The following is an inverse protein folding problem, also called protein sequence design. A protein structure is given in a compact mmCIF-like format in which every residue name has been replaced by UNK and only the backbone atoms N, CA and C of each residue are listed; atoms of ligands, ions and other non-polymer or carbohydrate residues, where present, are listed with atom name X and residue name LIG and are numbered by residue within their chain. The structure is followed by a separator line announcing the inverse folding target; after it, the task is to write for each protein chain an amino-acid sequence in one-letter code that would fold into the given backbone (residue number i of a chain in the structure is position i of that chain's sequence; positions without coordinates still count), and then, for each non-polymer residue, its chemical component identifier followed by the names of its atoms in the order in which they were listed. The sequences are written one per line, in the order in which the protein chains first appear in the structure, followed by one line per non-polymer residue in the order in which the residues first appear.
data_IF_364366326289
#
_entry.id   IF_364366326289
#
_cell.length_a   1.000
_cell.length_b   1.000
_cell.length_c   1.000
_cell.angle_alpha   90.00
_cell.angle_beta   90.00
_cell.angle_gamma   90.00
#
_symmetry.space_group_name_H-M   'P 1'
#
loop_
_entity.id
_entity.type
_entity.pdbx_description
1 polymer ?
#
# COMPACT_ATOMS: atom_id res chain seq x y z
N UNK A 1 23.79 64.43 11.43
CA UNK A 1 23.49 62.68 11.06
C UNK A 1 24.21 62.23 12.31
N UNK A 2 23.54 61.51 12.83
CA UNK A 2 23.88 60.59 13.81
C UNK A 2 23.75 59.11 13.21
N UNK A 3 24.69 58.73 13.24
CA UNK A 3 25.00 56.87 13.38
C UNK A 3 24.62 56.51 14.58
N UNK A 4 23.79 56.03 14.78
CA UNK A 4 23.46 54.50 15.98
C UNK A 4 24.38 53.69 15.72
N UNK A 5 25.24 53.30 16.27
CA UNK A 5 25.83 52.37 16.49
C UNK A 5 25.19 51.44 17.92
N UNK A 6 24.16 51.04 17.68
CA UNK A 6 23.52 50.34 18.70
C UNK A 6 24.62 48.86 18.05
N UNK A 7 25.61 48.52 18.72
CA UNK A 7 26.32 47.02 18.58
C UNK A 7 25.08 45.87 19.25
N UNK A 8 25.05 44.73 18.77
CA UNK A 8 24.56 43.74 19.09
C UNK A 8 24.55 43.37 20.62
N UNK A 9 23.81 43.19 21.19
CA UNK A 9 23.81 42.34 22.81
C UNK A 9 23.87 40.68 22.32
N UNK A 10 24.98 40.48 23.52
CA UNK A 10 24.91 38.82 23.49
C UNK A 10 23.96 38.01 23.09
N UNK A 11 22.44 38.59 24.24
CA UNK A 11 21.43 37.96 24.51
C UNK A 11 20.65 38.31 22.93
N UNK A 12 20.70 39.15 22.61
CA UNK A 12 19.68 39.26 20.91
C UNK A 12 20.76 38.69 20.09
N UNK A 13 22.26 37.85 20.00
CA UNK A 13 22.68 37.18 19.86
C UNK A 13 22.08 35.64 19.56
N UNK A 14 21.99 35.11 20.76
CA UNK A 14 21.73 33.65 21.09
C UNK A 14 20.19 33.61 20.68
N UNK A 15 19.29 34.63 21.35
CA UNK A 15 18.11 34.80 20.52
C UNK A 15 17.68 34.62 19.24
N UNK A 16 18.95 35.14 18.29
CA UNK A 16 18.74 34.90 16.80
C UNK A 16 19.12 33.45 16.34
N UNK A 17 20.04 32.82 17.02
CA UNK A 17 20.89 31.44 16.52
C UNK A 17 19.66 30.50 17.35
N UNK A 18 18.81 30.64 18.07
CA UNK A 18 18.37 29.64 18.90
C UNK A 18 16.73 30.17 17.96
N UNK A 19 16.19 31.07 17.81
CA UNK A 19 15.13 31.08 16.66
C UNK A 19 15.15 30.32 15.55
N UNK A 20 16.49 30.73 15.03
CA UNK A 20 17.18 29.89 13.92
C UNK A 20 17.15 28.58 13.56
N UNK A 21 17.73 28.13 15.37
CA UNK A 21 17.34 26.62 14.94
C UNK A 21 16.19 25.81 15.29
N UNK A 22 15.43 26.49 15.85
CA UNK A 22 13.98 26.03 16.09
C UNK A 22 13.61 26.12 14.48
N UNK A 23 13.50 26.89 13.52
CA UNK A 23 13.37 27.08 12.49
C UNK A 23 13.42 25.75 11.78
N UNK A 24 15.00 25.92 11.45
CA UNK A 24 15.65 24.65 10.90
C UNK A 24 15.63 23.48 11.10
N UNK A 25 15.43 22.94 12.64
CA UNK A 25 14.75 21.52 13.05
C UNK A 25 13.35 21.08 12.73
N UNK A 26 12.35 22.04 12.66
CA UNK A 26 11.24 22.39 12.34
C UNK A 26 11.51 21.72 10.55
N UNK A 27 11.68 22.53 9.75
CA UNK A 27 11.53 22.33 7.92
C UNK A 27 12.45 20.72 7.88
N UNK A 28 13.66 20.60 8.51
CA UNK A 28 14.44 19.46 8.19
C UNK A 28 13.44 18.02 9.13
N UNK A 29 12.77 18.22 10.07
CA UNK A 29 11.75 17.35 10.25
C UNK A 29 10.68 17.02 9.11
N UNK A 30 9.64 18.32 8.68
CA UNK A 30 9.05 18.43 7.91
C UNK A 30 9.44 17.07 6.54
N UNK A 31 11.32 17.75 6.28
CA UNK A 31 11.03 16.82 4.70
C UNK A 31 11.37 15.32 4.95
N UNK A 32 12.04 15.02 6.19
CA UNK A 32 12.27 13.79 7.00
C UNK A 32 10.87 13.10 6.47
N UNK A 33 9.74 13.26 7.34
CA UNK A 33 8.20 13.07 7.30
C UNK A 33 7.70 12.97 5.81
N UNK A 34 8.02 13.92 5.45
CA UNK A 34 7.75 13.87 3.46
C UNK A 34 8.28 12.79 2.76
N UNK A 35 9.80 12.57 3.36
CA UNK A 35 9.89 11.52 2.37
C UNK A 35 9.34 10.46 2.56
N UNK A 36 9.28 9.85 4.04
CA UNK A 36 8.83 8.40 4.12
C UNK A 36 7.56 8.18 4.15
N UNK A 37 6.06 9.36 3.88
CA UNK A 37 4.99 9.05 3.13
C UNK A 37 4.83 8.79 1.67
N UNK A 38 5.82 9.63 0.88
CA UNK A 38 5.91 9.74 -0.38
C UNK A 38 6.96 8.12 -0.94
N UNK A 39 7.56 7.34 -0.35
CA UNK A 39 7.84 6.33 -0.01
C UNK A 39 6.76 4.87 0.19
N UNK A 40 6.39 5.17 1.19
CA UNK A 40 5.52 4.54 1.74
C UNK A 40 3.86 4.43 0.44
N UNK A 41 3.51 6.17 -0.18
CA UNK A 41 2.11 5.53 -1.10
C UNK A 41 2.63 5.38 -2.24
N UNK A 42 4.18 5.34 -2.23
CA UNK A 42 4.76 4.89 -3.69
C UNK A 42 4.18 3.09 -3.43
N UNK A 43 4.87 2.55 -2.18
CA UNK A 43 4.78 1.22 -2.35
C UNK A 43 3.24 0.72 -2.01
N UNK A 44 2.39 1.28 -1.78
CA UNK A 44 1.37 0.85 -1.54
C UNK A 44 0.45 1.11 -2.40
N UNK A 45 0.86 2.04 -3.99
CA UNK A 45 0.37 2.46 -5.15
C UNK A 45 0.52 1.17 -5.99
N UNK A 46 1.97 0.60 -6.36
CA UNK A 46 2.50 -0.26 -6.31
C UNK A 46 1.77 -2.07 -6.43
N UNK A 47 1.92 -1.87 -4.73
CA UNK A 47 1.03 -3.13 -4.04
C UNK A 47 -0.40 -2.95 -5.30
N UNK A 48 -1.25 -1.72 -5.06
CA UNK A 48 -2.62 -1.94 -5.65
C UNK A 48 -2.23 -2.29 -6.90
N UNK A 49 -1.54 -1.28 -7.97
CA UNK A 49 -1.69 -1.81 -9.62
C UNK A 49 -0.92 -3.52 -9.55
N UNK A 50 0.06 -3.87 -8.82
CA UNK A 50 -0.28 -5.20 -9.03
C UNK A 50 -1.42 -6.53 -8.47
N UNK A 51 -2.33 -5.84 -8.00
CA UNK A 51 -3.72 -6.62 -7.51
C UNK A 51 -4.83 -6.21 -8.48
N UNK A 52 -4.80 -4.93 -9.48
CA UNK A 52 -5.52 -4.64 -10.37
C UNK A 52 -5.05 -5.29 -11.31
N UNK A 53 -3.95 -5.87 -12.20
CA UNK A 53 -3.36 -6.98 -12.85
C UNK A 53 -3.56 -8.26 -12.49
N UNK A 54 -3.56 -8.68 -11.51
CA UNK A 54 -3.98 -9.92 -11.06
C UNK A 54 -5.17 -10.50 -10.94
N UNK A 55 -6.29 -9.64 -10.44
CA UNK A 55 -7.73 -9.53 -10.62
C UNK A 55 -8.03 -9.53 -11.93
N UNK A 56 -7.46 -8.85 -12.89
CA UNK A 56 -8.14 -8.97 -14.54
C UNK A 56 -7.55 -9.84 -14.96
N UNK A 57 -6.20 -10.55 -14.61
CA UNK A 57 -5.85 -11.63 -15.61
C UNK A 57 -6.76 -12.82 -14.85
N UNK A 58 -6.82 -13.25 -13.64
CA UNK A 58 -7.62 -14.03 -13.01
C UNK A 58 -9.73 -13.91 -13.90
N UNK A 59 -9.77 -12.83 -14.14
CA UNK A 59 -11.26 -12.32 -14.61
C UNK A 59 -11.26 -12.70 -16.20
N UNK A 60 -10.13 -12.58 -16.76
CA UNK A 60 -10.32 -12.14 -17.84
C UNK A 60 -9.56 -13.65 -18.97
N UNK A 61 -8.98 -13.94 -18.13
CA UNK A 61 -8.22 -15.70 -18.51
C UNK A 61 -9.47 -16.92 -18.40
N UNK A 62 -10.99 -16.36 -18.37
CA UNK A 62 -11.98 -17.62 -18.24
C UNK A 62 -11.45 -18.96 -17.81
N UNK A 63 -10.23 -18.59 -16.48
CA UNK A 63 -9.91 -20.13 -15.89
C UNK A 63 -10.81 -20.06 -14.65
N UNK A 64 -12.27 -20.89 -14.32
CA UNK A 64 -12.49 -21.10 -13.35
C UNK A 64 -11.00 -21.87 -12.27
N UNK A 65 -10.82 -21.17 -11.36
CA UNK A 65 -9.60 -21.41 -10.17
C UNK A 65 -10.34 -22.29 -9.17
N UNK A 66 -10.40 -23.58 -9.37
CA UNK A 66 -10.65 -24.21 -8.21
C UNK A 66 -10.29 -24.35 -7.01
N UNK A 67 -10.74 -24.77 -6.18
CA UNK A 67 -9.69 -24.82 -4.86
C UNK A 67 -9.08 -26.08 -5.04
N UNK A 68 -7.75 -26.06 -5.05
CA UNK A 68 -6.97 -27.11 -4.82
C UNK A 68 -6.66 -27.15 -3.39
N UNK A 69 -5.85 -28.81 -3.11
CA UNK A 69 -6.26 -28.94 -1.80
C UNK A 69 -4.94 -28.70 -0.90
N UNK A 70 -4.13 -27.76 -1.63
CA UNK A 70 -3.05 -27.00 -0.64
C UNK A 70 -3.16 -26.32 0.15
N UNK A 71 -3.09 -26.29 1.65
CA UNK A 71 -3.12 -25.51 2.62
C UNK A 71 -2.21 -24.32 2.27
N UNK A 72 -2.90 -23.53 2.19
CA UNK A 72 -2.22 -22.04 1.70
C UNK A 72 -2.42 -20.89 3.13
N UNK A 73 -1.27 -21.28 3.73
CA UNK A 73 -1.27 -19.70 4.93
C UNK A 73 -1.22 -18.54 4.63
N UNK A 74 -2.83 -17.61 4.98
CA UNK A 74 -2.73 -16.69 4.93
C UNK A 74 -2.23 -15.63 6.20
N UNK A 75 -1.61 -14.46 5.90
CA UNK A 75 -0.43 -13.97 7.15
C UNK A 75 -1.21 -13.04 7.57
N UNK A 76 -2.82 -12.92 7.17
CA UNK A 76 -4.07 -12.37 8.09
C UNK A 76 -5.41 -13.29 7.96
N UNK A 77 -6.33 -12.75 8.70
CA UNK A 77 -7.36 -13.76 8.59
C UNK A 77 -7.94 -13.53 7.58
N UNK A 78 -8.46 -14.60 6.71
CA UNK A 78 -8.95 -14.81 5.31
C UNK A 78 -10.76 -13.71 4.98
N UNK A 79 -10.43 -13.26 4.32
CA UNK A 79 -11.87 -12.36 4.03
C UNK A 79 -12.99 -12.71 4.22
N UNK A 80 -13.82 -12.49 4.66
CA UNK A 80 -15.36 -13.01 4.75
C UNK A 80 -16.07 -13.39 3.33
N UNK A 81 -16.69 -14.82 4.04
CA UNK A 81 -17.06 -15.31 2.71
C UNK A 81 -16.01 -16.07 1.73
N UNK A 82 -14.76 -16.18 2.03
CA UNK A 82 -14.02 -16.81 1.32
C UNK A 82 -14.11 -18.33 1.19
N UNK A 83 -14.22 -18.92 0.26
CA UNK A 83 -14.17 -20.56 0.34
C UNK A 83 -13.37 -21.14 0.74
N UNK A 84 -11.58 -20.28 -0.28
CA UNK A 84 -10.17 -20.82 -0.07
C UNK A 84 -9.92 -20.16 -0.60
N UNK A 85 -8.00 -19.80 -1.10
CA UNK A 85 -6.78 -19.52 -1.46
C UNK A 85 -6.84 -20.19 -2.66
N UNK A 86 -7.07 -19.13 -4.05
CA UNK A 86 -6.89 -20.73 -5.65
C UNK A 86 -5.46 -19.79 -6.08
N UNK A 87 -5.00 -18.99 -5.44
CA UNK A 87 -3.76 -18.03 -5.90
C UNK A 87 -2.32 -17.67 -5.05
N UNK A 88 -0.97 -18.15 -5.17
CA UNK A 88 -0.45 -17.36 -4.16
C UNK A 88 0.56 -16.83 -5.30
N UNK A 89 1.07 -15.28 -5.33
CA UNK A 89 2.04 -15.20 -6.26
C UNK A 89 3.25 -14.19 -5.76
N UNK A 90 4.54 -14.15 -6.29
CA UNK A 90 5.29 -13.46 -4.88
C UNK A 90 5.79 -12.39 -6.74
N UNK A 91 5.72 -10.84 -6.29
CA UNK A 91 6.09 -9.72 -7.22
C UNK A 91 7.37 -9.60 -6.20
N UNK A 92 8.66 -9.11 -7.26
CA UNK A 92 9.52 -8.30 -6.78
C UNK A 92 9.32 -6.95 -7.28
N UNK A 93 9.32 -5.23 -6.96
CA UNK A 93 9.43 -4.21 -7.21
C UNK A 93 10.04 -3.14 -6.48
N UNK A 94 10.93 -2.94 -7.14
CA UNK A 94 12.00 -1.83 -6.24
C UNK A 94 12.36 -1.60 -4.78
N UNK A 95 13.13 -3.39 -5.14
CA UNK A 95 13.18 -3.92 -3.33
C UNK A 95 12.54 -4.53 -2.28
N UNK A 96 11.06 -3.90 -3.24
CA UNK A 96 10.09 -4.83 -1.86
C UNK A 96 9.50 -5.39 -2.50
N UNK A 97 9.35 -6.89 -2.09
CA UNK A 97 8.30 -8.26 -2.05
C UNK A 97 6.92 -7.86 -2.17
N UNK A 98 5.98 -8.38 -2.80
CA UNK A 98 4.81 -8.44 -2.57
C UNK A 98 3.91 -9.68 -2.78
N UNK A 99 3.08 -10.04 -1.69
CA UNK A 99 2.88 -10.93 -1.92
C UNK A 99 1.38 -11.12 -2.40
N UNK A 100 0.94 -11.74 -3.25
CA UNK A 100 -0.76 -11.49 -4.12
C UNK A 100 -1.36 -12.61 -3.60
N UNK A 101 -1.89 -13.00 -2.41
CA UNK A 101 -2.96 -14.08 -2.61
C UNK A 101 -4.12 -13.94 -3.40
N UNK A 102 -5.26 -14.74 -3.70
CA UNK A 102 -5.99 -14.64 -4.49
C UNK A 102 -7.27 -15.64 -3.88
N UNK A 103 -8.10 -14.67 -3.50
CA UNK A 103 -9.04 -16.12 -2.95
C UNK A 103 -10.33 -15.60 -3.60
N UNK A 104 -11.20 -16.89 -3.92
CA UNK A 104 -12.37 -17.33 -4.43
C UNK A 104 -13.40 -16.98 -2.99
N UNK A 105 -14.55 -16.41 -3.33
CA UNK A 105 -15.88 -15.87 -2.45
C UNK A 105 -16.76 -17.21 -3.18
N UNK A 106 -17.12 -17.47 -2.13
CA UNK A 106 -19.09 -18.18 -2.04
C UNK A 106 -19.48 -17.24 -3.11
N UNK A 107 -20.49 -17.92 -4.15
CA UNK A 107 -21.42 -17.46 -4.67
C UNK A 107 -22.53 -17.03 -3.78
N UNK A 108 -22.66 -15.85 -3.58
CA UNK A 108 -23.83 -14.78 -3.11
C UNK A 108 -25.06 -15.26 -4.06
N UNK A 109 -25.84 -16.28 -3.47
CA UNK A 109 -26.82 -16.68 -4.15
C UNK A 109 -27.74 -15.91 -5.72
N UNK A 110 -27.33 -16.86 -6.96
CA UNK A 110 -27.90 -17.12 -7.92
C UNK A 110 -27.26 -16.36 -9.25
N UNK A 111 -25.62 -16.31 -8.65
CA UNK A 111 -24.81 -15.94 -10.36
C UNK A 111 -23.84 -16.65 -10.54
N UNK A 112 -23.54 -17.58 -11.67
CA UNK A 112 -22.82 -18.99 -12.06
C UNK A 112 -21.38 -17.85 -12.13
N UNK A 113 -21.67 -17.00 -11.05
CA UNK A 113 -20.41 -16.03 -11.45
C UNK A 113 -19.32 -15.82 -10.50
N UNK A 114 -18.25 -16.35 -10.89
CA UNK A 114 -17.44 -16.52 -9.98
C UNK A 114 -16.21 -14.87 -9.34
N UNK A 115 -16.84 -14.71 -8.08
CA UNK A 115 -16.22 -13.55 -7.17
C UNK A 115 -14.95 -13.54 -6.76
N UNK A 116 -13.50 -12.93 -7.33
CA UNK A 116 -12.52 -13.08 -6.58
C UNK A 116 -12.24 -11.64 -5.64
N UNK A 117 -11.18 -12.01 -5.07
CA UNK A 117 -10.74 -11.28 -3.64
C UNK A 117 -9.02 -11.42 -4.09
N UNK A 118 -8.20 -10.14 -4.33
CA UNK A 118 -7.18 -10.60 -4.67
C UNK A 118 -6.57 -9.07 -2.86
N UNK A 119 -5.41 -9.87 -2.33
CA UNK A 119 -4.84 -9.44 -1.46
C UNK A 119 -3.43 -8.94 -2.25
N UNK A 120 -3.06 -8.25 -1.97
CA UNK A 120 -1.48 -7.32 -2.46
C UNK A 120 -0.58 -7.37 -0.95
N UNK A 121 -0.26 -7.83 -0.70
CA UNK A 121 0.77 -7.68 0.79
C UNK A 121 2.08 -6.94 0.60
N UNK A 122 2.42 -6.37 1.17
CA UNK A 122 4.09 -5.23 0.89
C UNK A 122 4.25 -5.00 1.95
N UNK A 123 3.80 -5.59 2.89
CA UNK A 123 4.35 -6.34 4.37
C UNK A 123 3.81 -6.92 5.20
N UNK A 124 4.14 -7.52 6.34
CA UNK A 124 3.25 -9.08 6.66
C UNK A 124 1.99 -8.88 7.44
N UNK A 125 2.05 -7.24 7.53
CA UNK A 125 0.62 -7.18 8.30
C UNK A 125 -0.59 -6.24 6.60
N UNK A 126 0.30 -5.33 6.46
CA UNK A 126 -0.49 -4.50 5.10
C UNK A 126 -0.41 -4.83 4.04
N UNK A 127 -1.73 -4.66 3.68
CA UNK A 127 -1.75 -5.41 2.45
C UNK A 127 -3.43 -4.16 1.57
N UNK A 128 -2.96 -4.01 0.07
CA UNK A 128 -4.48 -3.57 -0.38
C UNK A 128 -4.84 -4.91 -0.73
N UNK A 129 -6.51 -4.64 -0.96
CA UNK A 129 -7.76 -5.72 -0.70
C UNK A 129 -8.22 -4.77 -2.05
N UNK A 130 -8.71 -6.28 -3.16
CA UNK A 130 -9.28 -5.47 -4.26
C UNK A 130 -10.31 -6.48 -4.55
N UNK A 131 -11.64 -6.14 -4.70
CA UNK A 131 -12.97 -7.13 -4.83
C UNK A 131 -13.31 -7.19 -6.54
N UNK A 132 -13.27 -7.78 -7.10
CA UNK A 132 -14.01 -7.81 -8.66
C UNK A 132 -15.39 -7.96 -8.13
N UNK A 133 -16.09 -7.10 -8.56
CA UNK A 133 -17.92 -7.02 -8.61
C UNK A 133 -17.94 -7.15 -10.65
N UNK A 134 -16.79 -7.28 -10.92
CA UNK A 134 -17.63 -7.41 -13.02
C UNK A 134 -16.85 -8.64 -13.14
N UNK A 135 -17.60 -9.46 -13.46
CA UNK A 135 -17.04 -10.91 -14.63
C UNK A 135 -17.33 -10.93 -16.15
N UNK A 136 -16.27 -10.82 -17.08
CA UNK A 136 -15.98 -10.85 -18.09
C UNK A 136 -16.93 -11.78 -18.69
N UNK A 137 -18.23 -12.08 -19.28
CA UNK A 137 -18.78 -13.36 -20.22
C UNK A 137 -17.50 -13.38 -21.40
N UNK A 138 -17.48 -14.22 -21.40
CA UNK A 138 -16.64 -14.65 -22.87
C UNK A 138 -17.86 -15.06 -23.91
N UNK A 139 -17.98 -15.08 -24.95
CA UNK A 139 -18.69 -15.20 -25.79
C UNK A 139 -18.20 -16.52 -26.68
#
# INVERSE_FOLDING_TARGET
MTCNDKGMTLIEILAAITLLSVVLISFASFFIQSGRVTTFNGVKSTALQLAQNQISKTTYAGSTLGCSTQSISSPTPVPQGSKCIVNLTKQVSDNHTYQLYTYLLEPSNNTNLSTYVVRSYYSNTNYVELYNYYTAKQN
#
